data_IF_582894646993
#
_entry.id   IF_582894646993
#
_cell.length_a   1.000
_cell.length_b   1.000
_cell.length_c   1.000
_cell.angle_alpha   90.00
_cell.angle_beta   90.00
_cell.angle_gamma   90.00
#
_symmetry.space_group_name_H-M   'P 1'
#
loop_
_entity.id
_entity.type
_entity.pdbx_description
1 polymer ?
#
# COMPACT_ATOMS: atom_id res chain seq x y z
N UNK A 1 3.06 40.66 -27.71
CA UNK A 1 2.16 39.90 -27.30
C UNK A 1 2.61 38.37 -26.83
N UNK A 2 3.06 38.15 -25.77
CA UNK A 2 3.17 36.46 -25.74
C UNK A 2 2.02 35.27 -25.86
N UNK A 3 1.71 34.60 -26.79
CA UNK A 3 0.91 33.91 -26.75
C UNK A 3 0.31 33.14 -25.93
N UNK A 4 -0.57 33.51 -25.19
CA UNK A 4 -1.16 31.90 -24.46
C UNK A 4 -1.22 30.72 -24.55
N UNK A 5 0.08 30.04 -24.25
CA UNK A 5 0.41 28.69 -24.67
C UNK A 5 -1.07 27.65 -23.96
N UNK A 6 -1.14 26.83 -24.86
CA UNK A 6 -2.54 26.13 -24.32
C UNK A 6 -2.11 24.90 -23.04
N UNK A 7 -2.85 25.54 -22.17
CA UNK A 7 -3.19 25.19 -21.09
C UNK A 7 -2.69 23.37 -20.84
N UNK A 8 -2.05 22.99 -20.42
CA UNK A 8 -1.74 22.04 -20.08
C UNK A 8 -2.43 21.25 -19.46
N UNK A 9 -2.77 19.67 -19.97
CA UNK A 9 -3.68 18.89 -18.82
C UNK A 9 -3.71 18.54 -17.60
N UNK A 10 -2.34 19.00 -17.18
CA UNK A 10 -2.09 18.93 -15.90
C UNK A 10 -2.52 19.98 -15.23
N UNK A 11 -2.42 21.04 -15.38
CA UNK A 11 -2.83 22.92 -15.30
C UNK A 11 -4.29 22.83 -14.31
N UNK A 12 -5.10 21.68 -15.80
CA UNK A 12 -6.45 21.55 -15.69
C UNK A 12 -7.10 20.25 -14.51
N UNK A 13 -6.34 19.52 -14.61
CA UNK A 13 -6.71 18.15 -14.18
C UNK A 13 -6.01 17.65 -12.74
N UNK A 14 -4.77 17.90 -12.75
CA UNK A 14 -4.07 17.68 -11.46
C UNK A 14 -3.55 18.40 -10.52
N UNK A 15 -2.91 20.10 -11.09
CA UNK A 15 -2.57 20.76 -10.16
C UNK A 15 -4.30 21.25 -9.18
N UNK A 16 -4.73 21.47 -9.96
CA UNK A 16 -6.00 21.87 -8.70
C UNK A 16 -6.48 20.96 -7.30
N UNK A 17 -5.92 19.72 -8.06
CA UNK A 17 -6.35 18.41 -7.56
C UNK A 17 -5.32 18.17 -6.47
N UNK A 18 -4.44 18.32 -6.13
CA UNK A 18 -3.48 17.95 -5.48
C UNK A 18 -4.05 17.64 -3.52
N UNK A 19 -4.95 18.32 -3.39
CA UNK A 19 -5.47 18.14 -1.85
C UNK A 19 -6.11 16.50 -2.15
N UNK A 20 -6.85 16.73 -3.21
CA UNK A 20 -8.02 15.55 -3.04
C UNK A 20 -6.98 13.93 -3.12
N UNK A 21 -5.35 14.40 -4.32
CA UNK A 21 -4.99 13.48 -4.72
C UNK A 21 -3.94 12.62 -3.29
N UNK A 22 -3.98 13.76 -2.65
CA UNK A 22 -3.43 13.56 -1.28
C UNK A 22 -4.11 12.77 -0.66
N UNK A 23 -5.65 13.21 -0.26
CA UNK A 23 -6.89 12.44 0.56
C UNK A 23 -6.73 10.83 0.18
N UNK A 24 -6.64 10.78 -1.12
CA UNK A 24 -7.51 9.29 -1.95
C UNK A 24 -6.05 8.31 -1.66
N UNK A 25 -4.88 8.94 -1.66
CA UNK A 25 -3.59 8.44 -1.30
C UNK A 25 -3.59 7.93 0.66
N UNK A 26 -3.97 9.04 1.52
CA UNK A 26 -4.60 8.49 2.49
C UNK A 26 -5.33 7.08 2.94
N UNK A 27 -6.50 7.37 1.95
CA UNK A 27 -7.47 5.90 1.91
C UNK A 27 -6.99 4.77 1.25
N UNK A 28 -5.85 4.72 0.46
CA UNK A 28 -4.92 3.99 0.13
C UNK A 28 -5.40 3.23 -1.45
N UNK A 29 -6.07 4.22 -2.11
CA UNK A 29 -6.35 4.37 -3.00
C UNK A 29 -4.64 4.15 -4.09
N UNK A 30 -4.70 3.71 -5.24
CA UNK A 30 -3.52 3.33 -5.95
C UNK A 30 -3.54 4.39 -7.07
N UNK A 31 -2.57 4.54 -7.62
CA UNK A 31 -2.26 5.61 -8.22
C UNK A 31 -3.42 5.63 -9.64
N UNK A 32 -3.78 4.30 -10.28
CA UNK A 32 -4.35 3.98 -11.19
C UNK A 32 -5.83 4.19 -10.93
N UNK A 33 -6.28 3.97 -9.60
CA UNK A 33 -7.50 4.49 -9.68
C UNK A 33 -7.60 6.32 -9.62
N UNK A 34 -6.47 6.90 -9.07
CA UNK A 34 -6.58 7.78 -8.52
C UNK A 34 -6.35 8.36 -10.35
N UNK A 35 -6.18 8.08 -10.81
CA UNK A 35 -5.88 8.49 -12.81
C UNK A 35 -7.41 8.43 -13.46
N UNK A 36 -8.29 7.64 -12.71
CA UNK A 36 -9.51 6.77 -13.24
C UNK A 36 -10.06 8.02 -13.09
N UNK A 37 -10.15 8.72 -11.63
CA UNK A 37 -11.20 9.50 -11.20
C UNK A 37 -10.72 11.14 -11.66
N UNK A 38 -9.96 11.39 -11.97
CA UNK A 38 -9.11 12.34 -12.31
C UNK A 38 -9.55 12.58 -13.98
N UNK A 39 -9.47 11.76 -14.78
CA UNK A 39 -9.77 11.52 -15.98
C UNK A 39 -8.71 11.50 -16.60
N UNK A 40 -7.08 11.27 -16.04
CA UNK A 40 -5.96 11.38 -16.58
C UNK A 40 -5.06 9.77 -17.06
N UNK A 41 -4.46 9.84 -18.06
CA UNK A 41 -3.69 8.51 -18.76
C UNK A 41 -2.86 8.47 -17.09
N UNK A 42 -2.79 7.03 -16.88
CA UNK A 42 -1.78 6.41 -16.07
C UNK A 42 -0.17 7.13 -16.69
N UNK A 43 0.16 7.04 -18.04
CA UNK A 43 1.29 7.75 -18.54
C UNK A 43 1.72 8.76 -18.33
N UNK A 44 0.60 9.36 -19.12
CA UNK A 44 0.23 11.42 -18.42
C UNK A 44 0.87 11.18 -17.04
N UNK A 45 0.22 10.55 -16.20
CA UNK A 45 0.30 10.83 -14.74
C UNK A 45 2.01 11.02 -14.43
N UNK A 46 2.60 9.72 -14.91
CA UNK A 46 4.11 9.23 -14.86
C UNK A 46 4.76 10.24 -15.03
N UNK A 47 4.67 11.20 -16.30
CA UNK A 47 5.59 12.49 -16.68
C UNK A 47 5.10 13.12 -15.86
N UNK A 48 4.01 13.38 -15.12
CA UNK A 48 3.75 14.35 -14.72
C UNK A 48 4.27 14.72 -12.58
N UNK A 49 4.06 12.88 -12.43
CA UNK A 49 5.85 13.14 -11.51
C UNK A 49 6.85 13.18 -11.56
N UNK A 50 7.73 13.62 -12.37
CA UNK A 50 8.90 13.78 -13.17
C UNK A 50 8.80 15.59 -13.63
N UNK A 51 7.83 16.37 -13.58
CA UNK A 51 7.88 17.27 -14.26
C UNK A 51 7.77 18.23 -13.07
N UNK A 52 6.91 17.19 -11.86
CA UNK A 52 6.06 18.72 -10.54
C UNK A 52 6.26 17.93 -9.78
N UNK A 53 7.26 18.03 -8.71
CA UNK A 53 8.07 17.62 -7.51
C UNK A 53 6.67 18.21 -6.27
N UNK A 54 5.86 18.52 -6.88
CA UNK A 54 4.98 18.98 -5.85
C UNK A 54 3.40 17.82 -5.94
N UNK A 55 2.98 17.22 -7.09
CA UNK A 55 2.35 15.90 -7.11
C UNK A 55 3.12 14.97 -6.51
N UNK A 56 4.39 14.74 -6.81
CA UNK A 56 5.48 13.73 -6.34
C UNK A 56 5.17 13.83 -4.91
N UNK A 57 5.66 15.11 -4.07
CA UNK A 57 5.59 15.07 -2.55
C UNK A 57 4.11 14.98 -1.82
N UNK A 58 3.17 15.26 -2.35
CA UNK A 58 1.66 15.24 -2.32
C UNK A 58 1.30 13.41 -1.97
N UNK A 59 1.89 12.80 -3.00
CA UNK A 59 1.48 11.24 -2.94
C UNK A 59 2.12 10.39 -1.91
N UNK A 60 3.88 11.00 -1.83
CA UNK A 60 4.41 10.36 -0.45
C UNK A 60 3.63 10.62 1.23
N UNK A 61 3.35 11.88 0.85
CA UNK A 61 2.73 12.80 2.34
C UNK A 61 1.44 11.48 2.52
N UNK A 62 0.85 11.28 1.42
CA UNK A 62 -0.64 10.36 1.50
C UNK A 62 -0.22 9.15 1.45
N UNK A 63 0.49 8.70 1.33
CA UNK A 63 1.17 7.06 0.98
C UNK A 63 1.37 7.05 2.53
N UNK A 64 1.92 7.78 3.23
CA UNK A 64 2.72 7.47 4.56
C UNK A 64 1.89 6.87 5.59
N UNK A 65 0.69 7.71 5.43
CA UNK A 65 -0.47 7.62 6.25
C UNK A 65 -1.14 6.34 5.98
N UNK A 66 -0.88 6.10 5.00
CA UNK A 66 -1.73 4.84 4.29
C UNK A 66 -0.99 3.41 5.21
N UNK A 67 0.20 3.91 4.69
CA UNK A 67 1.69 2.46 4.44
C UNK A 67 1.78 2.61 6.65
N UNK A 68 1.48 3.30 7.11
CA UNK A 68 1.59 3.52 8.93
C UNK A 68 0.24 2.46 9.45
N UNK A 69 -0.96 2.86 8.70
CA UNK A 69 -2.12 2.12 9.11
C UNK A 69 -2.05 0.38 8.93
N UNK A 70 -1.35 0.44 7.56
CA UNK A 70 -1.29 -1.16 7.52
C UNK A 70 -0.02 -1.75 8.13
N UNK A 71 0.61 -1.01 9.05
CA UNK A 71 1.40 -1.36 9.95
C UNK A 71 1.32 -1.63 11.00
N UNK A 72 0.27 -0.54 11.32
CA UNK A 72 -0.32 -0.49 12.90
C UNK A 72 -1.54 -1.91 12.84
N UNK A 73 -2.02 -2.15 11.91
CA UNK A 73 -2.99 -3.34 11.77
C UNK A 73 -2.01 -4.47 11.60
N UNK A 74 -1.46 -4.61 11.22
CA UNK A 74 -0.35 -5.96 11.17
C UNK A 74 0.20 -6.13 12.11
N UNK A 75 0.53 -4.79 12.94
CA UNK A 75 1.12 -5.39 14.27
C UNK A 75 0.00 -5.99 14.91
N UNK A 76 -0.79 -5.37 15.15
CA UNK A 76 -2.34 -5.69 16.03
C UNK A 76 -2.28 -7.30 15.97
N UNK A 77 -2.81 -7.56 14.15
CA UNK A 77 -2.79 -8.81 13.92
C UNK A 77 -1.22 -9.87 14.26
N UNK A 78 -0.26 -9.41 14.77
CA UNK A 78 1.31 -9.97 14.85
C UNK A 78 1.01 -10.49 16.05
N UNK A 79 0.12 -9.50 16.90
CA UNK A 79 0.23 -9.38 18.79
C UNK A 79 -0.88 -10.32 19.29
N UNK A 80 -2.18 -10.63 18.39
CA UNK A 80 -3.71 -10.73 18.81
C UNK A 80 -4.14 -9.40 19.23
N UNK A 81 -5.69 -9.57 19.47
CA UNK A 81 -6.05 -8.45 19.57
C UNK A 81 -7.49 -8.64 19.82
N UNK A 82 -8.05 -8.04 21.21
CA UNK A 82 -9.59 -7.99 21.31
C UNK A 82 -10.43 -7.34 20.25
N UNK A 83 -11.71 -7.35 20.11
CA UNK A 83 -12.95 -6.77 19.39
C UNK A 83 -14.17 -7.07 19.94
N UNK A 84 -14.82 -5.83 20.00
CA UNK A 84 -16.42 -5.75 20.40
C UNK A 84 -16.94 -5.87 18.93
N UNK A 85 -17.78 -7.47 19.11
CA UNK A 85 -19.29 -7.70 18.00
C UNK A 85 -20.32 -6.94 18.52
N UNK A 86 -20.57 -6.07 17.54
CA UNK A 86 -22.08 -5.37 18.23
C UNK A 86 -23.10 -5.64 16.72
N UNK A 87 -23.90 -6.65 17.17
CA UNK A 87 -25.38 -6.74 16.45
C UNK A 87 -26.01 -6.17 17.18
N UNK A 88 -26.87 -5.30 16.05
CA UNK A 88 -28.31 -4.74 16.85
C UNK A 88 -29.40 -5.65 15.90
N UNK A 89 -30.22 -6.30 16.71
CA UNK A 89 -31.56 -7.14 16.69
C UNK A 89 -32.46 -6.01 16.73
N UNK A 90 -33.52 -6.09 15.46
CA UNK A 90 -34.34 -5.86 15.80
C UNK A 90 -35.93 -6.66 16.02
N UNK A 91 -36.57 -6.19 16.79
CA UNK A 91 -37.85 -7.40 17.14
C UNK A 91 -39.27 -6.29 16.93
N UNK A 92 -40.16 -6.95 16.38
CA UNK A 92 -41.17 -6.47 16.65
C UNK A 92 -42.23 -6.43 17.88
N UNK A 93 -43.00 -5.64 18.68
CA UNK A 93 -43.52 -6.01 20.02
C UNK A 93 -44.89 -6.35 19.88
N UNK A 94 -45.64 -6.73 20.84
CA UNK A 94 -47.00 -7.79 20.28
C UNK A 94 -48.10 -6.40 19.95
N UNK A 95 -47.72 -4.83 20.37
CA UNK A 95 -48.35 -3.54 20.26
C UNK A 95 -47.75 -3.15 18.57
N UNK A 96 -46.72 -4.08 17.67
CA UNK A 96 -46.24 -3.66 16.25
C UNK A 96 -45.24 -2.71 16.76
N UNK A 97 -44.94 -2.39 17.69
CA UNK A 97 -44.26 -1.27 17.90
C UNK A 97 -42.09 -2.45 17.49
N UNK A 98 -41.70 -1.60 16.43
CA UNK A 98 -40.46 -1.88 16.58
C UNK A 98 -39.52 -1.80 16.96
N UNK A 99 -38.86 -2.60 18.10
CA UNK A 99 -37.92 -2.37 19.14
C UNK A 99 -36.55 -2.68 18.80
N UNK A 100 -34.97 -1.87 19.19
CA UNK A 100 -34.15 -2.21 18.91
C UNK A 100 -33.64 -3.13 20.30
N UNK A 101 -32.74 -4.13 20.14
CA UNK A 101 -31.33 -4.27 21.37
C UNK A 101 -30.31 -4.25 20.30
N UNK A 102 -29.35 -3.98 21.48
CA UNK A 102 -27.57 -4.08 21.03
C UNK A 102 -27.39 -5.26 21.81
N UNK A 103 -26.61 -6.10 21.35
CA UNK A 103 -25.88 -7.40 21.70
C UNK A 103 -24.50 -6.72 21.44
N UNK A 104 -23.80 -7.10 22.25
CA UNK A 104 -21.92 -6.66 22.65
C UNK A 104 -21.37 -7.53 22.85
N UNK A 105 -20.56 -8.57 22.01
CA UNK A 105 -19.70 -9.77 22.11
C UNK A 105 -18.37 -9.39 22.26
N UNK A 106 -17.99 -9.15 22.90
CA UNK A 106 -15.91 -8.89 23.37
C UNK A 106 -15.71 -10.48 22.02
N UNK A 107 -14.85 -10.45 21.28
CA UNK A 107 -14.45 -11.95 20.54
C UNK A 107 -12.38 -11.22 20.39
N UNK A 108 -11.88 -12.36 20.79
CA UNK A 108 -10.42 -12.42 20.41
C UNK A 108 -9.92 -12.79 19.25
N UNK A 109 -9.17 -12.12 18.80
CA UNK A 109 -8.59 -12.62 17.46
C UNK A 109 -6.87 -12.84 18.13
N UNK A 110 -6.21 -14.27 18.24
CA UNK A 110 -5.28 -14.97 18.44
C UNK A 110 -4.18 -14.32 17.62
N UNK A 111 -2.94 -14.11 18.10
CA UNK A 111 -1.97 -13.76 16.83
C UNK A 111 -1.74 -14.55 16.05
N UNK A 112 -1.06 -14.00 14.88
CA UNK A 112 -0.56 -14.68 13.46
C UNK A 112 0.45 -14.91 13.41
N UNK A 113 1.22 -15.70 13.25
CA UNK A 113 2.13 -16.35 13.06
C UNK A 113 3.27 -15.70 12.16
N UNK A 114 2.46 -15.70 10.66
CA UNK A 114 3.15 -15.46 9.42
C UNK A 114 3.22 -13.90 9.89
N UNK A 115 1.92 -12.86 10.69
CA UNK A 115 2.64 -11.70 10.30
C UNK A 115 3.55 -11.49 11.61
N UNK A 116 3.52 -11.99 12.70
CA UNK A 116 4.75 -12.08 13.26
C UNK A 116 6.06 -12.29 12.81
N UNK A 117 6.16 -13.24 11.89
CA UNK A 117 7.59 -13.63 10.93
C UNK A 117 7.87 -12.38 10.13
N UNK A 118 6.64 -12.13 9.82
CA UNK A 118 7.34 -10.88 8.74
C UNK A 118 7.80 -9.19 9.41
N UNK A 119 6.93 -9.29 10.39
CA UNK A 119 7.29 -8.42 11.25
C UNK A 119 8.63 -8.34 11.82
N UNK A 120 8.99 -9.53 12.56
CA UNK A 120 10.46 -9.48 12.90
C UNK A 120 11.34 -9.71 11.70
N UNK A 121 11.37 -10.19 10.54
CA UNK A 121 11.90 -9.98 9.35
C UNK A 121 12.77 -8.62 8.96
N UNK A 122 11.75 -7.54 9.07
CA UNK A 122 11.42 -6.16 9.30
C UNK A 122 12.32 -5.40 9.78
N UNK A 123 11.95 -5.76 11.35
CA UNK A 123 12.26 -5.18 12.03
C UNK A 123 13.89 -5.13 13.02
N UNK A 124 13.89 -6.74 13.06
CA UNK A 124 14.96 -7.91 13.48
C UNK A 124 16.00 -8.27 12.42
N UNK A 125 16.19 -8.14 11.16
CA UNK A 125 16.66 -8.39 10.30
C UNK A 125 17.81 -9.35 10.41
N UNK A 126 18.89 -8.99 11.35
CA UNK A 126 19.42 -9.89 11.87
C UNK A 126 20.11 -10.71 12.64
N UNK A 127 18.46 -11.25 13.56
CA UNK A 127 17.94 -12.25 13.48
C UNK A 127 16.89 -13.21 12.94
N UNK A 128 16.46 -12.71 12.25
CA UNK A 128 15.06 -13.31 11.62
C UNK A 128 14.94 -13.31 10.34
N UNK A 129 15.93 -12.25 9.52
CA UNK A 129 16.02 -12.92 7.73
C UNK A 129 16.98 -14.22 7.46
N UNK A 130 16.37 -14.27 6.51
CA UNK A 130 16.49 -16.02 5.62
C UNK A 130 18.17 -15.62 5.17
N UNK A 131 19.12 -16.72 6.08
CA UNK A 131 20.45 -16.67 5.75
C UNK A 131 20.60 -17.94 4.22
N UNK A 132 20.89 -16.96 3.36
CA UNK A 132 21.70 -18.29 2.23
C UNK A 132 22.70 -18.54 2.26
N UNK A 133 23.22 -19.41 3.31
CA UNK A 133 24.92 -19.87 3.26
C UNK A 133 24.96 -20.33 1.29
N UNK A 134 25.66 -20.22 0.90
CA UNK A 134 25.82 -20.43 -0.53
C UNK A 134 27.40 -20.86 0.11
N UNK A 135 27.07 -22.47 0.32
CA UNK A 135 28.32 -23.17 0.21
C UNK A 135 29.19 -23.35 -0.92
N UNK A 136 30.40 -22.36 -1.37
CA UNK A 136 31.21 -22.33 -2.79
C UNK A 136 32.51 -23.67 -2.55
N UNK A 137 31.74 -24.72 -2.16
CA UNK A 137 32.45 -26.31 -2.67
C UNK A 137 32.94 -26.17 -3.61
N UNK A 138 33.22 -25.57 -4.55
CA UNK A 138 33.79 -25.92 -5.78
C UNK A 138 34.77 -25.48 -6.99
N UNK A 139 35.91 -25.74 -6.62
CA UNK A 139 36.97 -25.42 -7.64
C UNK A 139 36.48 -25.68 -9.08
N UNK A 140 36.28 -25.04 -9.32
CA UNK A 140 35.43 -24.90 -10.88
C UNK A 140 36.38 -25.26 -11.66
N UNK A 141 37.79 -26.00 -12.18
CA UNK A 141 38.55 -25.61 -13.39
C UNK A 141 37.79 -24.81 -14.56
N UNK A 142 38.31 -23.92 -14.78
CA UNK A 142 38.63 -22.49 -15.72
C UNK A 142 38.59 -23.33 -17.06
N UNK A 143 38.04 -24.00 -18.05
CA UNK A 143 38.89 -24.19 -19.46
C UNK A 143 38.88 -23.53 -20.44
N UNK A 144 39.84 -22.62 -20.50
CA UNK A 144 39.62 -22.08 -21.83
C UNK A 144 39.92 -22.65 -22.80
N UNK A 145 38.63 -22.71 -23.60
CA UNK A 145 38.55 -22.77 -25.08
C UNK A 145 39.07 -22.38 -25.39
N UNK A 146 40.27 -22.85 -26.44
CA UNK A 146 41.61 -22.01 -27.21
C UNK A 146 40.49 -21.92 -28.74
N UNK A 147 40.07 -20.92 -29.00
CA UNK A 147 39.14 -20.42 -30.36
C UNK A 147 40.04 -21.31 -31.32
N UNK A 148 39.94 -22.32 -31.71
CA UNK A 148 40.30 -22.61 -33.05
C UNK A 148 39.49 -21.57 -34.15
N UNK A 149 40.87 -20.65 -35.10
CA UNK A 149 41.06 -20.00 -35.45
C UNK A 149 41.56 -21.19 -36.85
N UNK A 150 40.45 -21.69 -37.57
CA UNK A 150 40.61 -22.25 -38.36
C UNK A 150 39.57 -21.62 -40.08
N UNK A 151 40.54 -21.01 -40.69
CA UNK A 151 40.25 -20.50 -42.15
C UNK A 151 39.36 -19.14 -42.28
#
# INVERSE_FOLDING_TARGET
>A
MAGAGRKSKYDEFVAPHLARIEHLCRMGATEAEICGKLGVAVSSFNLYKHEHPELSEALKRGKVVADDAVEAALYRRAVGYTYDEVKVNSYVDNNQNQRQFRTVTTKEIPPDVTAAIFWLKNRRPEKWRDRHEFGFEGNIPVKLIEEEKDL
#
